data_IF_629653848603
#
_entry.id   IF_629653848603
#
_cell.length_a   1.000
_cell.length_b   1.000
_cell.length_c   1.000
_cell.angle_alpha   90.00
_cell.angle_beta   90.00
_cell.angle_gamma   90.00
#
_symmetry.space_group_name_H-M   'P 1'
#
loop_
_entity.id
_entity.type
_entity.pdbx_description
1 polymer ?
#
# COMPACT_ATOMS: atom_id res chain seq x y z
N UNK A 1 0.72 -10.05 0.01
CA UNK A 1 -0.99 -9.66 0.06
C UNK A 1 -1.60 -8.64 1.22
N UNK A 2 -2.40 -7.98 0.49
CA UNK A 2 -2.87 -6.54 1.45
C UNK A 2 -4.32 -7.18 1.85
N UNK A 3 -4.42 -6.80 3.05
CA UNK A 3 -6.02 -6.83 3.53
C UNK A 3 -6.16 -5.36 4.48
N UNK A 4 -7.34 -4.94 3.95
CA UNK A 4 -8.00 -3.86 5.23
C UNK A 4 -7.72 -4.35 6.83
N UNK A 5 -7.76 -3.52 7.67
CA UNK A 5 -8.08 -4.03 9.08
C UNK A 5 -9.57 -4.66 9.60
N UNK A 6 -9.93 -4.10 9.07
CA UNK A 6 -11.53 -4.82 8.72
C UNK A 6 -11.73 -6.52 8.18
N UNK A 7 -10.64 -6.52 6.88
CA UNK A 7 -10.97 -7.70 6.41
C UNK A 7 -9.96 -8.69 7.17
N UNK A 8 -9.20 -7.80 7.67
CA UNK A 8 -8.31 -8.83 9.22
C UNK A 8 -8.57 -9.67 10.01
N UNK A 9 -9.70 -8.65 10.87
CA UNK A 9 -10.97 -9.19 11.99
C UNK A 9 -11.50 -10.49 11.42
N UNK A 10 -12.03 -10.32 10.26
CA UNK A 10 -12.58 -11.41 9.45
C UNK A 10 -12.57 -12.57 9.46
N UNK A 11 -10.62 -12.40 8.72
CA UNK A 11 -9.82 -13.56 8.68
C UNK A 11 -9.30 -14.08 10.44
N UNK A 12 -9.40 -13.64 11.04
CA UNK A 12 -8.99 -14.01 11.97
C UNK A 12 -10.50 -14.80 13.51
N UNK A 13 -11.14 -14.20 13.10
CA UNK A 13 -12.50 -14.70 13.24
C UNK A 13 -12.99 -15.85 12.58
N UNK A 14 -12.72 -16.59 11.45
CA UNK A 14 -13.02 -17.60 10.77
C UNK A 14 -12.01 -18.87 11.03
N UNK A 15 -10.66 -18.17 11.42
CA UNK A 15 -9.59 -18.79 12.19
C UNK A 15 -9.83 -19.40 13.60
N UNK A 16 -11.05 -18.71 14.22
CA UNK A 16 -10.99 -18.96 16.06
C UNK A 16 -9.86 -18.29 16.64
N UNK A 17 -9.20 -17.61 15.70
CA UNK A 17 -8.14 -16.58 16.67
C UNK A 17 -8.74 -15.65 16.90
N UNK A 18 -9.97 -15.01 16.91
CA UNK A 18 -10.69 -13.46 17.81
C UNK A 18 -11.32 -14.15 18.79
N UNK A 19 -11.00 -15.24 19.33
CA UNK A 19 -11.41 -15.95 20.76
C UNK A 19 -10.60 -15.83 22.08
N UNK A 20 -9.40 -15.35 21.47
CA UNK A 20 -8.47 -15.19 22.66
C UNK A 20 -7.99 -14.17 22.87
N UNK A 21 -8.40 -13.97 24.57
CA UNK A 21 -8.21 -13.11 25.17
C UNK A 21 -7.25 -11.53 25.06
N UNK A 22 -8.25 -10.48 24.44
CA UNK A 22 -8.22 -9.42 24.32
C UNK A 22 -7.02 -8.98 22.65
N UNK A 23 -7.77 -9.89 22.19
CA UNK A 23 -7.41 -9.98 20.62
C UNK A 23 -8.57 -8.87 19.84
N UNK A 24 -9.50 -8.43 20.63
CA UNK A 24 -10.58 -7.07 20.33
C UNK A 24 -9.97 -5.64 20.12
N UNK A 25 -8.64 -5.57 20.70
CA UNK A 25 -7.52 -4.56 20.31
C UNK A 25 -7.41 -4.24 19.26
N UNK A 26 -7.10 -3.10 18.24
CA UNK A 26 -7.36 -2.62 16.98
C UNK A 26 -5.59 -2.81 16.67
N UNK A 27 -4.78 -2.69 17.97
CA UNK A 27 -3.59 -2.74 17.65
C UNK A 27 -3.15 -4.76 17.77
N UNK A 28 -3.77 -5.01 18.23
CA UNK A 28 -3.52 -7.17 18.62
C UNK A 28 -4.11 -7.34 17.47
N UNK A 29 -5.36 -6.72 16.54
CA UNK A 29 -5.71 -7.69 15.22
C UNK A 29 -4.55 -7.67 14.21
N UNK A 30 -3.82 -6.27 14.43
CA UNK A 30 -3.04 -6.25 13.50
C UNK A 30 -1.70 -6.82 13.55
N UNK A 31 -1.23 -7.11 14.48
CA UNK A 31 0.00 -7.90 15.02
C UNK A 31 -0.21 -9.58 14.90
N UNK A 32 -1.54 -10.02 15.28
CA UNK A 32 -1.69 -11.43 15.03
C UNK A 32 -2.33 -11.44 13.39
N UNK A 33 -2.99 -11.07 12.77
CA UNK A 33 -2.95 -11.37 11.08
C UNK A 33 -1.30 -11.53 10.88
N UNK A 34 -0.67 -10.72 10.81
CA UNK A 34 0.65 -9.87 10.32
C UNK A 34 0.97 -11.51 11.06
N UNK A 35 1.57 -11.81 12.02
CA UNK A 35 1.67 -12.74 12.78
C UNK A 35 1.96 -14.08 12.02
N UNK A 36 0.41 -14.64 11.89
CA UNK A 36 -0.28 -15.61 11.10
C UNK A 36 -0.06 -15.95 9.52
N UNK A 37 0.11 -14.51 9.22
CA UNK A 37 0.40 -14.86 7.87
C UNK A 37 2.18 -15.41 7.59
N UNK A 38 2.68 -14.48 8.49
CA UNK A 38 4.31 -14.45 8.30
C UNK A 38 4.55 -16.42 8.49
N UNK A 39 3.77 -16.57 9.89
CA UNK A 39 4.12 -17.78 10.42
C UNK A 39 3.68 -19.12 9.10
N UNK A 40 2.44 -18.83 8.53
CA UNK A 40 1.72 -19.49 7.34
C UNK A 40 2.85 -19.58 6.33
N UNK A 41 3.48 -18.38 5.58
CA UNK A 41 4.44 -18.65 4.49
C UNK A 41 6.10 -19.20 5.38
N UNK A 42 6.02 -19.25 6.22
CA UNK A 42 6.81 -20.49 6.70
C UNK A 42 7.16 -21.41 7.35
N UNK A 43 5.81 -22.43 7.69
CA UNK A 43 5.27 -23.29 7.83
C UNK A 43 5.21 -24.28 6.16
N UNK A 44 4.93 -23.29 5.01
CA UNK A 44 4.41 -23.61 3.90
C UNK A 44 5.91 -24.19 2.89
N UNK A 45 6.99 -24.39 3.43
CA UNK A 45 8.27 -25.29 2.87
C UNK A 45 8.22 -25.20 1.35
N UNK A 46 8.81 -23.63 0.86
CA UNK A 46 9.83 -23.72 -0.04
C UNK A 46 11.32 -23.40 0.66
N UNK A 47 12.18 -24.51 0.25
CA UNK A 47 13.51 -24.47 0.03
C UNK A 47 13.97 -23.85 -1.11
N UNK A 48 13.17 -22.73 -1.82
CA UNK A 48 13.49 -22.78 -3.56
C UNK A 48 12.56 -21.26 -3.43
N UNK A 49 12.39 -20.45 -2.86
CA UNK A 49 12.17 -18.99 -3.14
C UNK A 49 13.58 -18.00 -2.48
N UNK A 50 14.26 -17.31 -3.34
CA UNK A 50 14.64 -16.02 -3.25
C UNK A 50 14.39 -14.80 -3.04
N UNK A 51 13.14 -15.19 -3.57
CA UNK A 51 12.20 -13.36 -3.81
C UNK A 51 11.86 -12.72 -2.52
N UNK A 52 11.99 -11.85 -2.73
CA UNK A 52 11.16 -10.68 -1.40
C UNK A 52 9.72 -11.50 -1.15
N UNK A 53 9.42 -11.30 0.00
CA UNK A 53 7.89 -11.70 0.78
C UNK A 53 7.75 -10.32 1.12
N UNK A 54 5.89 -9.88 0.87
CA UNK A 54 5.37 -8.90 1.67
C UNK A 54 3.99 -8.98 1.80
N UNK A 55 3.64 -9.05 3.10
CA UNK A 55 2.17 -8.54 3.32
C UNK A 55 2.46 -7.31 4.15
N UNK A 56 1.00 -7.10 4.15
CA UNK A 56 0.62 -6.10 4.88
C UNK A 56 -1.02 -5.54 4.92
N UNK A 57 -1.26 -4.79 6.37
CA UNK A 57 -2.47 -4.60 6.14
C UNK A 57 -2.85 -2.52 6.26
N UNK A 58 -3.79 -2.34 5.73
CA UNK A 58 -3.55 -0.97 4.96
C UNK A 58 -4.93 -0.42 6.49
N UNK A 59 -4.67 0.58 6.94
CA UNK A 59 -4.75 1.29 8.08
C UNK A 59 -5.84 2.45 7.72
N UNK A 60 -6.51 3.00 8.60
CA UNK A 60 -6.82 4.47 7.92
C UNK A 60 -6.08 5.79 8.05
N UNK A 61 -5.14 5.50 8.65
CA UNK A 61 -4.12 6.39 8.10
C UNK A 61 -2.84 6.09 7.33
N UNK A 62 -2.39 5.21 6.54
CA UNK A 62 -1.88 4.18 5.93
C UNK A 62 -1.47 2.96 5.90
N UNK A 63 -0.48 2.71 6.13
CA UNK A 63 -0.13 0.89 5.79
C UNK A 63 0.64 0.60 7.04
N UNK A 64 0.46 -0.89 7.62
CA UNK A 64 1.77 -2.06 7.82
C UNK A 64 2.06 -2.88 7.39
N UNK A 65 3.25 -2.67 6.81
CA UNK A 65 3.71 -3.62 6.36
C UNK A 65 4.96 -5.01 6.55
N UNK A 66 4.96 -5.98 6.39
CA UNK A 66 5.68 -6.86 6.85
C UNK A 66 6.18 -7.50 5.63
N UNK A 67 7.75 -7.50 5.47
CA UNK A 67 8.33 -7.82 4.53
C UNK A 67 9.47 -8.64 4.75
N UNK A 68 9.90 -9.79 4.29
CA UNK A 68 11.15 -10.76 4.39
C UNK A 68 12.04 -10.85 3.03
N UNK A 69 13.06 -10.90 3.53
CA UNK A 69 14.50 -11.22 3.01
C UNK A 69 14.85 -12.49 3.15
N UNK A 70 14.67 -12.95 2.17
CA UNK A 70 15.37 -14.82 2.71
C UNK A 70 14.87 -15.24 3.57
N UNK A 71 15.66 -16.02 3.96
CA UNK A 71 15.15 -17.53 5.31
C UNK A 71 15.02 -16.37 6.78
N UNK A 72 15.88 -15.50 7.16
CA UNK A 72 15.93 -14.45 8.03
C UNK A 72 14.58 -13.65 8.23
N UNK A 73 14.45 -13.12 9.19
CA UNK A 73 14.05 -12.63 10.08
C UNK A 73 12.78 -11.54 8.87
N UNK A 74 11.66 -11.35 9.53
CA UNK A 74 10.46 -10.23 9.64
C UNK A 74 11.03 -8.70 9.18
N UNK A 75 10.71 -7.96 8.02
CA UNK A 75 11.25 -6.27 8.83
C UNK A 75 9.37 -5.72 9.17
N UNK A 76 9.24 -5.18 9.76
CA UNK A 76 7.86 -4.50 10.20
C UNK A 76 8.07 -3.02 9.87
N UNK A 77 7.29 -2.21 9.31
CA UNK A 77 7.14 -0.91 8.59
C UNK A 77 6.14 -0.64 8.40
N UNK A 78 5.58 0.47 9.53
CA UNK A 78 4.20 1.43 9.85
C UNK A 78 4.73 2.38 8.51
N UNK A 79 4.03 2.36 7.30
CA UNK A 79 4.08 4.06 6.57
C UNK A 79 2.86 4.80 6.61
N UNK A 80 3.13 5.82 7.34
CA UNK A 80 1.97 7.41 7.54
C UNK A 80 1.54 7.64 6.00
N UNK A 81 0.12 7.57 5.64
CA UNK A 81 -0.17 8.11 4.06
C UNK A 81 0.14 9.90 4.03
N UNK A 82 0.46 10.23 2.93
CA UNK A 82 0.61 11.81 2.96
C UNK A 82 -0.56 12.35 2.08
N UNK A 83 -1.29 11.53 1.98
CA UNK A 83 -2.37 11.77 0.70
C UNK A 83 -3.75 11.59 1.42
N UNK A 84 -4.07 12.03 2.95
CA UNK A 84 -5.41 12.15 3.50
C UNK A 84 -6.06 13.33 3.78
N UNK A 85 -6.98 13.65 2.98
CA UNK A 85 -8.03 14.52 3.01
C UNK A 85 -9.48 14.31 3.88
N UNK A 86 -9.33 15.15 4.61
CA UNK A 86 -10.82 15.41 5.63
C UNK A 86 -11.95 15.24 4.44
N UNK A 87 -13.03 14.40 4.83
CA UNK A 87 -14.26 14.70 4.17
C UNK A 87 -14.67 13.59 3.26
N UNK A 88 -13.41 12.50 3.13
CA UNK A 88 -13.62 11.21 2.26
C UNK A 88 -14.85 10.77 2.99
N UNK A 89 -16.08 10.88 1.93
CA UNK A 89 -17.56 9.94 2.33
C UNK A 89 -17.58 8.41 1.65
N UNK A 90 -17.14 8.23 0.99
CA UNK A 90 -17.03 6.29 0.36
C UNK A 90 -15.70 6.55 0.15
N UNK A 91 -15.54 5.13 1.03
CA UNK A 91 -13.98 4.28 1.09
C UNK A 91 -14.05 3.19 0.75
N UNK A 92 -15.16 2.32 -0.09
CA UNK A 92 -15.62 1.12 -0.97
C UNK A 92 -14.56 1.31 -2.23
N UNK A 93 -13.59 0.35 -2.37
CA UNK A 93 -12.96 0.02 -3.22
C UNK A 93 -11.27 0.51 -3.04
N UNK A 94 -10.95 1.44 -1.65
CA UNK A 94 -9.85 2.06 -1.29
C UNK A 94 -8.51 0.69 -1.02
N UNK A 95 -9.17 -0.34 -0.59
CA UNK A 95 -8.77 -1.33 -0.47
C UNK A 95 -7.66 -1.80 -2.10
N UNK A 96 -8.42 -2.34 -2.84
CA UNK A 96 -8.12 -2.51 -4.20
C UNK A 96 -7.11 -1.74 -4.95
N UNK A 97 -7.64 0.08 -4.74
CA UNK A 97 -7.07 1.02 -5.38
C UNK A 97 -5.29 0.92 -5.46
N UNK A 98 -5.58 0.43 -3.59
CA UNK A 98 -4.04 0.22 -2.86
C UNK A 98 -3.06 -0.84 -3.03
N UNK A 99 -3.81 -2.03 -3.62
CA UNK A 99 -3.12 -3.07 -4.05
C UNK A 99 -2.67 -2.73 -5.63
N UNK A 100 -3.94 -1.80 -6.05
CA UNK A 100 -3.35 -1.84 -7.93
C UNK A 100 -2.19 -0.30 -8.17
N UNK A 101 -1.85 0.41 -7.48
CA UNK A 101 -0.43 1.12 -6.93
C UNK A 101 0.74 0.59 -6.19
N UNK A 102 0.41 -0.79 -5.65
CA UNK A 102 1.33 -1.04 -4.85
C UNK A 102 1.71 -2.34 -5.92
N UNK A 103 0.75 -2.79 -6.83
CA UNK A 103 1.47 -4.03 -7.89
C UNK A 103 1.56 -2.64 -9.17
N UNK A 104 1.65 -2.13 -9.48
CA UNK A 104 1.93 -0.90 -10.80
C UNK A 104 3.71 -0.14 -9.96
N UNK A 105 3.92 -0.40 -8.83
CA UNK A 105 5.05 0.22 -8.09
C UNK A 105 5.93 -1.40 -8.14
N UNK A 106 5.70 -2.48 -8.29
CA UNK A 106 6.76 -3.70 -7.93
C UNK A 106 6.65 -4.20 -9.61
N UNK A 107 5.62 -3.86 -10.07
CA UNK A 107 5.70 -3.79 -11.88
C UNK A 107 6.75 -3.28 -12.50
N UNK A 108 7.07 -2.24 -11.82
CA UNK A 108 8.12 -1.34 -12.65
C UNK A 108 9.30 -1.63 -11.89
N UNK A 109 9.66 -1.96 -10.89
CA UNK A 109 10.48 -2.30 -10.07
C UNK A 109 11.18 -4.12 -9.85
N UNK A 110 10.56 -4.70 -10.37
CA UNK A 110 11.10 -6.17 -10.67
C UNK A 110 12.51 -6.79 -10.38
N UNK A 111 13.17 -5.94 -10.44
CA UNK A 111 14.65 -6.17 -10.56
C UNK A 111 14.85 -6.33 -8.64
N UNK A 112 14.57 -4.91 -8.29
CA UNK A 112 14.53 -4.83 -6.85
C UNK A 112 13.74 -5.53 -6.37
N UNK A 113 12.49 -6.15 -6.61
CA UNK A 113 11.72 -7.22 -5.49
C UNK A 113 12.00 -8.30 -5.74
N UNK A 114 12.84 -8.93 -7.03
CA UNK A 114 13.39 -9.95 -7.08
C UNK A 114 14.88 -10.02 -6.13
N UNK A 115 15.57 -9.40 -6.08
CA UNK A 115 17.00 -8.94 -5.55
C UNK A 115 16.28 -8.48 -4.26
N UNK A 116 15.64 -8.26 -3.82
CA UNK A 116 14.64 -8.08 -2.29
C UNK A 116 15.14 -7.00 -1.69
N UNK A 117 15.57 -5.62 -2.66
CA UNK A 117 16.35 -4.08 -2.42
C UNK A 117 14.95 -3.06 -2.61
N UNK A 118 13.65 -3.48 -3.35
CA UNK A 118 12.72 -3.12 -3.21
C UNK A 118 12.08 -1.98 -2.07
N UNK A 119 12.07 -0.86 -3.00
CA UNK A 119 11.58 0.30 -1.50
C UNK A 119 10.04 0.60 -1.15
N UNK A 120 9.95 -0.60 0.28
CA UNK A 120 8.81 -0.55 0.62
C UNK A 120 7.73 0.22 0.79
N UNK A 121 8.53 1.34 1.44
CA UNK A 121 7.83 2.87 1.53
C UNK A 121 7.42 3.47 0.51
N UNK A 122 7.98 3.56 -0.48
CA UNK A 122 7.75 3.78 -1.56
C UNK A 122 6.48 3.32 -2.94
N UNK A 123 6.34 2.14 -2.40
CA UNK A 123 5.33 1.04 -2.73
C UNK A 123 4.26 1.39 -2.12
N UNK A 124 4.24 1.29 -0.99
CA UNK A 124 3.35 2.07 0.11
C UNK A 124 2.70 3.27 -0.14
N UNK A 125 2.97 4.47 -0.38
CA UNK A 125 3.02 5.76 -0.96
C UNK A 125 2.48 5.61 -1.85
N UNK A 126 2.74 5.35 -2.98
CA UNK A 126 2.55 5.08 -4.57
C UNK A 126 0.71 4.41 -4.31
N UNK A 127 0.39 3.39 -3.37
CA UNK A 127 -0.34 2.87 -2.81
C UNK A 127 -1.36 3.49 -2.71
N UNK A 128 -0.90 4.24 -1.53
CA UNK A 128 -1.46 5.51 -0.75
C UNK A 128 -1.87 6.78 -1.60
N UNK A 129 -1.81 6.84 -2.55
CA UNK A 129 -1.76 8.07 -3.72
C UNK A 129 -2.92 7.70 -4.35
N UNK A 130 -3.12 6.01 -4.84
CA UNK A 130 -4.22 5.62 -6.08
C UNK A 130 -5.34 5.91 -5.32
N UNK A 131 -5.31 5.13 -3.80
CA UNK A 131 -6.08 5.23 -3.27
C UNK A 131 -7.18 6.11 -2.65
N UNK A 132 -6.33 7.02 -2.52
CA UNK A 132 -6.84 8.71 -2.27
C UNK A 132 -7.45 9.58 -3.43
N UNK A 133 -6.94 9.02 -4.42
CA UNK A 133 -7.29 9.81 -5.33
C UNK A 133 -8.59 9.24 -6.18
N UNK A 134 -8.58 7.47 -5.94
CA UNK A 134 -10.12 6.61 -6.37
C UNK A 134 -11.03 7.73 -5.03
N UNK A 135 -10.70 7.28 -4.10
CA UNK A 135 -11.79 7.16 -3.16
C UNK A 135 -12.60 8.96 -3.41
N UNK A 136 -11.44 9.87 -3.25
CA UNK A 136 -12.10 11.16 -3.97
C UNK A 136 -12.32 11.50 -5.70
N UNK A 137 -12.62 10.51 -6.46
CA UNK A 137 -12.90 10.91 -7.47
C UNK A 137 -14.96 10.24 -7.33
N UNK A 138 -15.24 11.67 -8.71
CA UNK A 138 -17.01 11.24 -8.76
C UNK A 138 -17.16 9.86 -8.85
N UNK A 139 -18.21 9.33 -8.88
CA UNK A 139 -18.36 8.12 -8.34
C UNK A 139 -18.91 7.53 -9.59
N UNK A 140 -19.29 8.42 -10.58
CA UNK A 140 -19.67 8.46 -11.84
C UNK A 140 -18.28 7.76 -12.81
N UNK A 141 -17.26 8.22 -12.56
CA UNK A 141 -15.53 8.10 -13.17
C UNK A 141 -14.40 8.01 -11.84
N UNK A 142 -14.70 6.40 -10.98
CA UNK A 142 -13.80 6.92 -10.46
C UNK A 142 -12.03 6.61 -10.59
N UNK A 143 -11.80 6.59 -11.63
CA UNK A 143 -10.64 6.57 -11.98
C UNK A 143 -10.50 7.98 -13.04
N UNK A 144 -11.28 8.79 -13.02
CA UNK A 144 -10.64 10.30 -13.74
C UNK A 144 -9.61 11.20 -12.82
N UNK A 145 -8.93 10.72 -11.86
CA UNK A 145 -7.70 11.36 -11.11
C UNK A 145 -6.52 10.63 -11.25
N UNK A 146 -6.71 8.86 -11.85
CA UNK A 146 -5.85 8.57 -11.39
C UNK A 146 -4.75 8.93 -12.91
N UNK A 147 -3.49 8.99 -12.33
CA UNK A 147 -2.73 9.63 -13.72
C UNK A 147 -1.76 8.62 -14.45
N UNK A 148 -0.88 9.01 -15.09
CA UNK A 148 0.31 7.66 -15.81
C UNK A 148 0.75 7.41 -14.37
N UNK A 149 1.53 6.10 -14.60
CA UNK A 149 2.18 5.56 -13.43
C UNK A 149 3.45 6.88 -12.84
N UNK A 150 4.26 7.23 -14.12
CA UNK A 150 5.88 7.77 -14.10
C UNK A 150 5.26 9.42 -13.10
N UNK A 151 3.90 10.10 -13.32
CA UNK A 151 3.66 10.87 -12.77
C UNK A 151 3.38 10.47 -11.32
N UNK A 152 2.01 9.91 -11.35
CA UNK A 152 2.33 9.22 -9.88
C UNK A 152 3.65 9.16 -9.37
N UNK A 153 4.77 8.36 -9.69
CA UNK A 153 6.36 7.95 -9.19
C UNK A 153 6.69 9.24 -8.57
N UNK A 154 6.88 10.81 -9.56
CA UNK A 154 7.40 11.66 -9.53
C UNK A 154 6.92 12.43 -7.91
N UNK A 155 5.50 12.49 -7.82
CA UNK A 155 4.42 13.21 -6.71
C UNK A 155 4.84 12.07 -5.41
N UNK A 156 5.31 10.85 -5.82
CA UNK A 156 5.71 10.09 -4.64
C UNK A 156 7.39 10.05 -3.91
N UNK A 157 7.72 10.48 -4.88
CA UNK A 157 9.51 10.50 -4.99
C UNK A 157 9.56 12.56 -4.34
N UNK A 158 9.30 13.23 -4.47
CA UNK A 158 9.30 14.39 -4.27
C UNK A 158 8.98 14.75 -3.01
N UNK A 159 8.86 13.68 -2.26
CA UNK A 159 8.47 13.70 -0.41
C UNK A 159 7.59 14.83 -0.33
N UNK A 160 6.51 15.19 -1.33
CA UNK A 160 5.82 16.61 -0.82
C UNK A 160 4.30 15.78 -0.19
N UNK A 161 4.12 16.55 0.92
CA UNK A 161 2.39 16.63 1.49
C UNK A 161 1.37 17.19 0.93
N UNK A 162 0.25 16.86 0.75
CA UNK A 162 -1.10 17.69 0.30
C UNK A 162 -2.00 17.79 1.23
N UNK A 163 -2.58 19.01 1.55
CA UNK A 163 -3.40 19.09 2.75
C UNK A 163 -5.43 19.30 1.97
N UNK A 164 -5.24 19.39 0.42
CA UNK A 164 -6.19 19.46 -0.26
C UNK A 164 -6.34 18.60 -1.52
N UNK A 165 -7.79 18.01 -1.65
CA UNK A 165 -7.74 17.00 -3.31
C UNK A 165 -6.81 18.28 -4.27
N UNK A 166 -7.39 19.35 -4.28
CA UNK A 166 -6.93 20.43 -5.52
C UNK A 166 -5.41 20.73 -5.04
N UNK A 167 -4.89 20.75 -3.85
CA UNK A 167 -3.20 20.76 -4.31
C UNK A 167 -2.71 19.45 -4.44
N UNK A 168 -3.33 18.44 -4.33
CA UNK A 168 -2.32 17.03 -5.09
C UNK A 168 -2.93 17.04 -6.88
N UNK A 169 -4.01 17.63 -6.83
CA UNK A 169 -4.27 17.34 -8.43
C UNK A 169 -3.45 18.10 -9.12
N UNK A 170 -3.22 19.79 -8.27
CA UNK A 170 -1.85 20.73 -9.27
C UNK A 170 -0.80 20.05 -9.22
N UNK A 171 -0.21 19.67 -7.89
CA UNK A 171 0.67 18.45 -8.02
C UNK A 171 1.16 17.25 -8.81
N UNK A 172 0.36 17.09 -9.44
CA UNK A 172 0.06 15.84 -10.51
C UNK A 172 0.34 16.46 -11.92
N UNK A 173 0.01 17.42 -12.12
CA UNK A 173 -0.21 18.39 -13.39
C UNK A 173 1.25 19.15 -13.82
N UNK A 174 1.82 19.45 -12.34
CA UNK A 174 3.19 19.91 -12.21
C UNK A 174 4.29 18.79 -13.18
N UNK A 175 3.98 17.55 -12.13
CA UNK A 175 4.99 16.56 -12.27
C UNK A 175 4.87 15.73 -13.78
N UNK A 176 3.29 15.98 -14.80
CA UNK A 176 3.26 15.78 -16.03
C UNK A 176 3.67 16.09 -16.51
N UNK A 177 3.95 18.04 -16.63
CA UNK A 177 4.25 18.72 -17.37
C UNK A 177 6.01 19.18 -17.74
N UNK A 178 6.66 18.57 -16.32
CA UNK A 178 8.12 18.29 -16.04
C UNK A 178 8.71 17.10 -17.60
N UNK A 179 7.91 15.88 -17.36
CA UNK A 179 8.22 14.38 -17.89
C UNK A 179 7.84 15.05 -19.43
N UNK A 180 6.89 15.58 -19.72
CA UNK A 180 6.65 16.21 -21.50
C UNK A 180 7.68 16.81 -21.84
N UNK A 181 8.21 18.01 -21.09
CA UNK A 181 9.74 18.71 -20.92
C UNK A 181 10.67 18.31 -21.42
N UNK A 182 11.61 16.94 -20.65
CA UNK A 182 12.12 16.24 -20.46
C UNK A 182 12.46 15.52 -21.91
N UNK A 183 11.26 14.93 -22.75
CA UNK A 183 11.03 14.11 -23.54
C UNK A 183 11.31 14.69 -25.07
N UNK A 184 11.36 15.85 -25.11
CA UNK A 184 11.32 16.90 -26.67
C UNK A 184 13.12 17.41 -26.34
N UNK A 185 13.72 16.82 -25.36
CA UNK A 185 15.35 17.39 -25.54
C UNK A 185 15.97 16.12 -25.84
#
# INVERSE_FOLDING_TARGET
>A
FFVSRDEAKLVLQANGAMQEPGIGDSCRVCDTYLQMAMDWVRDGSAEDDHGMRMFGITLSDGAIIATRHGPASWDLTKVSSRYLFDGSVNLVGAGDSFRAGMIAYIAAHQDAWRDGTLNTAEAAQTGALFASLYVNAPLANRYAYIPGFKDALHVVRDGATFETLPDLLEGLELAHALETDVAQD
#
